data_IF_778692026194
#
_entry.id   IF_778692026194
#
_cell.length_a   1.000
_cell.length_b   1.000
_cell.length_c   1.000
_cell.angle_alpha   90.00
_cell.angle_beta   90.00
_cell.angle_gamma   90.00
#
_symmetry.space_group_name_H-M   'P 1'
#
loop_
_entity.id
_entity.type
_entity.pdbx_description
1 polymer ?
#
# COMPACT_ATOMS: atom_id res chain seq x y z
N UNK A 1 46.26 13.52 16.93
CA UNK A 1 45.64 13.71 16.18
C UNK A 1 44.72 15.06 15.65
N UNK A 2 45.07 15.97 15.20
CA UNK A 2 44.37 17.25 14.98
C UNK A 2 43.16 17.08 14.80
N UNK A 3 42.06 18.22 15.00
CA UNK A 3 40.99 18.63 14.33
C UNK A 3 41.01 18.56 13.37
N UNK A 4 41.89 19.21 12.30
CA UNK A 4 42.05 19.39 10.83
C UNK A 4 42.34 18.51 9.94
N UNK A 5 42.68 17.20 10.27
CA UNK A 5 43.08 15.88 9.85
C UNK A 5 41.29 15.61 9.96
N UNK A 6 40.73 15.54 10.76
CA UNK A 6 39.17 14.27 11.17
C UNK A 6 38.51 15.55 9.63
N UNK A 7 38.43 16.88 10.13
CA UNK A 7 37.87 17.56 9.09
C UNK A 7 37.64 17.63 7.00
N UNK A 8 39.08 17.16 7.58
CA UNK A 8 39.92 16.84 5.98
C UNK A 8 39.43 15.48 5.68
N UNK A 9 39.22 14.79 6.25
CA UNK A 9 38.70 12.86 6.14
C UNK A 9 37.17 13.43 5.95
N UNK A 10 36.79 13.88 6.42
CA UNK A 10 35.13 13.96 6.54
C UNK A 10 34.98 14.51 5.05
N UNK A 11 35.12 15.75 4.72
CA UNK A 11 35.14 15.95 3.25
C UNK A 11 35.30 15.36 2.13
N UNK A 12 36.46 13.92 2.41
CA UNK A 12 36.69 13.76 1.25
C UNK A 12 35.76 12.63 0.89
N UNK A 13 35.46 11.84 2.38
CA UNK A 13 33.74 10.94 2.07
C UNK A 13 32.96 11.70 1.85
N UNK A 14 32.78 13.06 2.15
CA UNK A 14 31.43 12.92 1.38
C UNK A 14 31.65 13.47 0.11
N UNK A 15 32.53 13.60 -0.95
CA UNK A 15 33.00 13.94 -2.26
C UNK A 15 33.00 12.24 -2.28
N UNK A 16 33.49 11.49 -2.12
CA UNK A 16 33.48 10.26 -2.65
C UNK A 16 31.61 9.40 -2.71
N UNK A 17 31.06 9.54 -1.61
CA UNK A 17 29.81 9.28 -1.30
C UNK A 17 28.54 10.53 -2.33
N UNK A 18 29.41 11.23 -2.34
CA UNK A 18 28.76 11.80 -4.01
C UNK A 18 28.58 11.70 -5.11
N UNK A 19 30.17 11.19 -5.54
CA UNK A 19 30.20 10.67 -6.53
C UNK A 19 30.02 9.01 -6.71
N UNK A 20 29.69 8.51 -6.17
CA UNK A 20 29.13 7.20 -5.88
C UNK A 20 27.61 7.20 -6.21
N UNK A 21 26.74 8.11 -5.19
CA UNK A 21 25.54 8.76 -5.52
C UNK A 21 25.49 8.74 -6.82
N UNK A 22 25.77 9.84 -7.74
CA UNK A 22 25.72 10.36 -8.88
C UNK A 22 25.78 8.99 -9.89
N UNK A 23 27.26 8.05 -9.81
CA UNK A 23 27.17 6.97 -10.32
C UNK A 23 26.40 5.62 -10.15
N UNK A 24 25.68 5.89 -9.27
CA UNK A 24 24.46 4.85 -8.43
C UNK A 24 23.21 5.17 -9.49
N UNK A 25 22.93 6.75 -9.81
CA UNK A 25 21.75 7.05 -10.32
C UNK A 25 22.12 7.00 -11.62
N UNK A 26 23.26 7.02 -12.21
CA UNK A 26 23.50 6.89 -13.92
C UNK A 26 23.40 5.56 -14.21
N UNK A 27 23.86 4.64 -12.80
CA UNK A 27 23.66 2.97 -13.86
C UNK A 27 22.75 2.88 -13.17
N UNK A 28 21.45 2.76 -12.13
CA UNK A 28 20.44 2.40 -11.86
C UNK A 28 19.34 3.24 -11.46
N UNK A 29 19.36 4.27 -12.08
CA UNK A 29 18.48 5.58 -12.50
C UNK A 29 17.23 5.15 -13.46
N UNK A 30 17.59 4.80 -14.89
CA UNK A 30 16.57 4.08 -15.63
C UNK A 30 15.87 2.93 -15.12
N UNK A 31 16.80 2.03 -14.02
CA UNK A 31 15.90 1.02 -13.51
C UNK A 31 15.04 1.89 -12.30
N UNK A 32 15.56 2.56 -11.66
CA UNK A 32 14.40 3.34 -10.35
C UNK A 32 12.95 3.70 -11.29
N UNK A 33 13.57 4.22 -12.47
CA UNK A 33 12.25 5.25 -12.86
C UNK A 33 11.45 4.10 -13.73
N UNK A 34 11.99 3.30 -14.11
CA UNK A 34 11.10 2.18 -14.33
C UNK A 34 10.40 1.15 -13.45
N UNK A 35 11.24 0.83 -12.60
CA UNK A 35 10.49 0.92 -10.90
C UNK A 35 8.98 1.85 -10.51
N UNK A 36 9.58 2.90 -10.58
CA UNK A 36 8.60 4.29 -10.23
C UNK A 36 7.26 4.50 -11.49
N UNK A 37 8.27 4.28 -12.89
CA UNK A 37 6.86 4.66 -14.02
C UNK A 37 5.99 2.96 -13.96
N UNK A 38 6.65 1.91 -13.81
CA UNK A 38 6.03 0.52 -13.47
C UNK A 38 4.68 0.98 -12.76
N UNK A 39 3.76 1.02 -13.04
CA UNK A 39 2.25 1.29 -12.75
C UNK A 39 2.13 2.72 -11.69
N UNK A 40 1.81 3.36 -12.42
CA UNK A 40 0.06 4.19 -11.35
C UNK A 40 -0.56 3.32 -11.47
N UNK A 41 -0.37 2.26 -10.63
CA UNK A 41 -1.16 1.51 -9.86
C UNK A 41 -1.54 1.93 -9.00
N UNK A 42 -3.60 2.17 -9.05
CA UNK A 42 -4.27 2.82 -8.47
C UNK A 42 -3.47 2.43 -6.90
N UNK A 43 -3.92 3.47 -6.08
CA UNK A 43 -3.73 2.78 -4.47
C UNK A 43 -4.86 1.20 -4.05
N UNK A 44 -5.86 1.29 -5.14
CA UNK A 44 -7.25 0.72 -4.63
C UNK A 44 -7.63 0.00 -6.09
N UNK A 45 -6.87 -0.79 -6.53
CA UNK A 45 -7.27 -1.62 -8.16
C UNK A 45 -8.90 -2.08 -7.59
N UNK A 46 -8.99 -2.66 -5.99
CA UNK A 46 -10.38 -3.63 -6.06
C UNK A 46 -11.24 -2.96 -5.94
N UNK A 47 -11.31 -1.50 -4.89
CA UNK A 47 -12.45 -0.90 -4.88
C UNK A 47 -12.84 -0.25 -6.22
N UNK A 48 -11.56 0.10 -6.81
CA UNK A 48 -12.11 1.23 -8.01
C UNK A 48 -12.46 0.29 -9.40
N UNK A 49 -12.67 -0.86 -9.33
CA UNK A 49 -12.61 -1.92 -10.42
C UNK A 49 -14.57 -1.62 -9.94
N UNK A 50 -14.85 -1.45 -8.87
CA UNK A 50 -16.08 -1.96 -8.19
C UNK A 50 -16.83 -0.46 -8.52
N UNK A 51 -16.02 0.61 -8.33
CA UNK A 51 -16.70 2.20 -8.63
C UNK A 51 -17.03 2.07 -10.52
N UNK A 52 -15.94 1.14 -10.89
CA UNK A 52 -16.13 1.47 -12.29
C UNK A 52 -16.95 0.82 -13.02
N UNK A 53 -17.62 -0.68 -12.33
CA UNK A 53 -18.42 -1.04 -12.78
C UNK A 53 -20.05 -0.18 -12.55
N UNK A 54 -20.22 0.40 -11.40
CA UNK A 54 -21.76 0.61 -11.50
C UNK A 54 -21.51 2.07 -10.14
N UNK A 55 -20.08 2.99 -9.56
CA UNK A 55 -20.36 3.31 -9.31
C UNK A 55 -20.87 3.40 -7.21
N UNK A 56 -21.57 4.63 -6.99
CA UNK A 56 -22.23 4.55 -5.50
C UNK A 56 -23.22 3.58 -5.00
N UNK A 57 -24.04 2.89 -6.69
CA UNK A 57 -24.50 2.01 -6.18
C UNK A 57 -23.96 0.46 -5.75
N UNK A 58 -23.42 0.45 -6.75
CA UNK A 58 -22.92 -0.63 -6.95
C UNK A 58 -22.04 -0.96 -4.92
N UNK A 59 -20.87 0.35 -4.81
CA UNK A 59 -20.18 0.53 -3.55
C UNK A 59 -21.18 0.57 -2.21
N UNK A 60 -22.43 0.67 -2.77
CA UNK A 60 -23.56 1.10 -1.31
C UNK A 60 -24.03 -0.88 -0.88
N UNK A 61 -23.85 -1.49 -2.40
CA UNK A 61 -24.65 -2.83 -2.00
C UNK A 61 -23.55 -3.28 -1.45
N UNK A 62 -22.37 -3.35 -1.67
CA UNK A 62 -21.65 -3.96 -1.04
C UNK A 62 -21.10 -3.56 -0.13
N UNK A 63 -21.16 -2.88 0.57
CA UNK A 63 -20.37 -1.92 1.81
C UNK A 63 -21.36 -1.01 3.52
N UNK A 64 -22.81 -0.66 2.27
CA UNK A 64 -23.57 -0.14 2.95
C UNK A 64 -22.87 1.61 3.01
N UNK A 65 -21.95 2.12 2.48
CA UNK A 65 -21.67 3.27 2.04
C UNK A 65 -21.53 4.01 0.91
N UNK A 66 -21.90 5.40 0.88
CA UNK A 66 -21.18 5.72 -0.91
C UNK A 66 -19.64 5.92 -0.56
N UNK A 67 -19.10 6.20 -1.89
CA UNK A 67 -17.84 7.14 -2.26
C UNK A 67 -17.26 7.72 -1.05
N UNK A 68 -18.30 9.28 -0.76
CA UNK A 68 -17.79 9.84 -0.02
C UNK A 68 -17.47 9.53 1.36
N UNK A 69 -18.69 9.08 2.03
CA UNK A 69 -18.74 8.50 3.39
C UNK A 69 -17.21 7.05 3.27
N UNK A 70 -17.34 6.67 2.92
CA UNK A 70 -15.80 5.65 2.65
C UNK A 70 -14.60 6.14 2.72
N UNK A 71 -14.82 7.63 1.75
CA UNK A 71 -13.62 8.52 2.26
C UNK A 71 -13.40 8.93 3.51
N UNK A 72 -14.72 9.43 4.00
CA UNK A 72 -14.25 10.42 5.32
C UNK A 72 -14.08 8.96 6.71
N UNK A 73 -14.65 8.15 6.41
CA UNK A 73 -13.73 6.37 6.70
C UNK A 73 -12.59 6.29 6.74
N UNK A 74 -12.01 6.07 5.51
CA UNK A 74 -10.69 6.10 5.15
C UNK A 74 -10.04 7.15 5.76
N UNK A 75 -9.86 8.48 5.72
CA UNK A 75 -9.52 9.48 6.32
C UNK A 75 -9.23 9.33 8.11
N UNK A 76 -9.69 9.00 8.68
CA UNK A 76 -9.34 8.34 9.97
C UNK A 76 -9.00 7.30 10.34
N UNK A 77 -8.43 6.75 9.65
CA UNK A 77 -7.74 5.06 9.92
C UNK A 77 -6.70 5.08 8.70
N UNK A 78 -6.19 5.99 7.44
CA UNK A 78 -5.91 6.14 6.99
C UNK A 78 -3.80 5.88 7.31
N UNK A 79 -3.70 6.67 8.36
CA UNK A 79 -2.74 6.69 8.71
C UNK A 79 -2.16 5.35 9.61
N UNK A 80 -2.85 4.77 10.40
CA UNK A 80 -2.32 3.78 10.88
C UNK A 80 -2.63 2.75 10.31
N UNK A 81 -3.49 2.05 9.07
CA UNK A 81 -3.50 1.22 8.42
C UNK A 81 -2.48 1.14 7.31
N UNK A 82 -1.67 2.19 6.83
CA UNK A 82 -0.64 2.43 6.24
C UNK A 82 0.81 2.34 6.63
N UNK A 83 1.00 2.07 8.28
CA UNK A 83 1.70 2.31 9.61
C UNK A 83 2.23 0.74 9.08
N UNK A 84 0.67 0.29 9.34
CA UNK A 84 0.78 -1.67 9.57
C UNK A 84 1.26 -2.31 7.90
N UNK A 85 0.81 -1.45 7.27
CA UNK A 85 0.76 -1.79 5.89
C UNK A 85 2.56 -1.82 5.29
N UNK A 86 3.20 -0.94 5.40
CA UNK A 86 4.53 -0.09 5.66
C UNK A 86 5.54 -0.38 6.28
N UNK A 87 4.99 -1.15 7.47
CA UNK A 87 6.26 -2.02 8.02
C UNK A 87 6.79 -3.15 8.05
N UNK A 88 6.91 -3.82 6.86
CA UNK A 88 7.27 -4.74 6.09
C UNK A 88 9.08 -4.93 5.62
N UNK A 89 10.03 -5.48 5.99
CA UNK A 89 10.97 -5.74 5.20
C UNK A 89 10.49 -7.05 4.13
N UNK A 90 10.49 -6.88 2.82
CA UNK A 90 9.79 -7.41 2.01
C UNK A 90 8.53 -6.70 0.82
N UNK A 91 8.35 -8.09 0.35
CA UNK A 91 7.71 -8.04 -1.32
C UNK A 91 6.29 -6.97 -0.72
N UNK A 92 6.15 -5.79 -1.39
CA UNK A 92 4.86 -5.09 -1.27
C UNK A 92 3.42 -5.90 -0.90
N UNK A 93 2.71 -6.00 -0.22
CA UNK A 93 1.40 -6.95 -0.34
C UNK A 93 0.99 -6.28 -1.76
N UNK A 94 0.23 -7.34 -2.19
CA UNK A 94 -0.44 -7.89 -3.59
C UNK A 94 -1.74 -7.02 -3.20
N UNK A 95 -2.35 -6.84 -2.52
CA UNK A 95 -3.55 -6.09 -1.44
C UNK A 95 -3.24 -4.43 -0.66
N UNK A 96 -3.91 -3.53 -1.44
CA UNK A 96 -3.52 -2.40 -0.79
C UNK A 96 -4.37 -2.12 0.89
N UNK A 97 -3.91 -1.23 1.70
CA UNK A 97 -4.31 -0.82 2.66
C UNK A 97 -6.02 -0.64 2.54
N UNK A 98 -6.29 -0.09 1.66
CA UNK A 98 -7.39 0.38 1.21
C UNK A 98 -8.79 -0.22 0.37
N UNK A 99 -8.06 -1.21 -0.34
CA UNK A 99 -8.33 -2.71 -0.68
C UNK A 99 -8.99 -3.29 0.61
N UNK A 100 -7.52 -3.92 0.91
CA UNK A 100 -8.48 -4.52 2.32
C UNK A 100 -9.48 -3.85 3.67
N UNK A 101 -9.49 -2.46 3.60
CA UNK A 101 -10.43 -1.96 4.18
C UNK A 101 -11.90 -2.19 3.29
N UNK A 102 -11.73 -1.68 2.11
CA UNK A 102 -12.92 -1.92 1.53
C UNK A 102 -13.52 -3.50 1.50
N UNK A 103 -12.63 -5.04 1.79
CA UNK A 103 -13.31 -5.68 1.47
C UNK A 103 -13.71 -6.34 2.81
N UNK A 104 -12.68 -5.71 3.86
CA UNK A 104 -13.05 -6.23 5.00
C UNK A 104 -15.22 -5.77 5.27
N UNK A 105 -15.32 -5.03 4.84
CA UNK A 105 -15.92 -4.02 5.02
C UNK A 105 -17.66 -4.48 4.58
N UNK A 106 -17.38 -5.24 3.12
CA UNK A 106 -17.65 -6.37 2.50
C UNK A 106 -18.15 -7.62 3.17
N UNK A 107 -16.72 -7.91 3.86
CA UNK A 107 -17.50 -9.41 4.41
C UNK A 107 -18.20 -9.33 5.58
N UNK A 108 -18.12 -8.37 6.42
CA UNK A 108 -18.77 -7.43 7.56
C UNK A 108 -20.23 -7.45 7.11
N UNK A 109 -20.32 -6.99 5.95
CA UNK A 109 -21.91 -6.75 5.36
C UNK A 109 -23.10 -8.11 5.18
N UNK A 110 -22.42 -9.00 4.44
CA UNK A 110 -22.77 -9.90 3.83
C UNK A 110 -22.75 -11.15 4.70
N UNK A 111 -21.51 -11.53 5.42
CA UNK A 111 -21.54 -12.11 6.70
C UNK A 111 -21.71 -13.57 5.96
N UNK A 112 -21.08 -14.59 5.22
CA UNK A 112 -20.85 -15.21 4.38
C UNK A 112 -19.30 -16.54 4.94
N UNK A 113 -19.09 -17.33 3.99
CA UNK A 113 -17.88 -18.37 4.28
C UNK A 113 -16.40 -17.24 3.83
N UNK A 114 -15.58 -17.96 3.89
CA UNK A 114 -14.36 -17.31 3.39
C UNK A 114 -14.00 -17.82 2.11
N UNK A 115 -14.21 -18.46 2.02
CA UNK A 115 -14.21 -19.31 0.24
C UNK A 115 -15.33 -18.32 -0.98
N UNK A 116 -16.44 -17.85 -0.77
CA UNK A 116 -17.09 -17.50 -1.21
C UNK A 116 -16.63 -15.93 -1.97
N UNK A 117 -16.54 -15.57 -0.30
CA UNK A 117 -15.69 -13.34 -0.56
C UNK A 117 -14.14 -14.11 -1.22
N UNK A 118 -13.53 -14.78 -0.86
CA UNK A 118 -12.35 -15.46 -1.67
C UNK A 118 -12.64 -15.36 -3.27
N UNK A 119 -13.49 -15.80 -3.80
CA UNK A 119 -13.82 -16.27 -5.05
C UNK A 119 -14.57 -14.24 -5.77
N UNK A 120 -15.11 -14.09 -4.91
CA UNK A 120 -15.28 -12.56 -5.23
C UNK A 120 -14.18 -11.50 -5.83
N UNK A 121 -13.46 -12.07 -4.70
CA UNK A 121 -11.42 -11.02 -4.51
C UNK A 121 -10.65 -11.25 -5.97
N UNK A 122 -11.20 -12.90 -6.27
CA UNK A 122 -9.88 -13.31 -6.66
C UNK A 122 -8.58 -14.17 -6.15
N UNK A 123 -9.30 -14.36 -4.29
CA UNK A 123 -7.56 -14.15 -3.82
C UNK A 123 -7.71 -15.59 -3.22
N UNK A 124 -7.30 -16.39 -2.65
CA UNK A 124 -7.37 -17.61 -1.69
C UNK A 124 -7.88 -16.91 -0.01
N UNK A 125 -8.55 -17.78 0.46
CA UNK A 125 -9.62 -18.13 1.41
C UNK A 125 -8.95 -17.67 2.85
N UNK A 126 -7.22 -18.36 2.69
CA UNK A 126 -6.12 -18.13 3.79
C UNK A 126 -5.83 -16.66 4.03
N UNK A 127 -5.35 -16.42 2.48
CA UNK A 127 -4.99 -14.67 2.22
C UNK A 127 -5.90 -13.92 2.81
N UNK A 128 -6.92 -14.05 2.32
CA UNK A 128 -8.20 -12.49 2.55
C UNK A 128 -8.30 -12.97 4.42
N UNK A 129 -8.59 -14.00 5.15
CA UNK A 129 -8.53 -14.24 6.36
C UNK A 129 -7.51 -13.26 7.12
N UNK A 130 -6.39 -13.89 6.62
CA UNK A 130 -5.07 -12.67 6.80
C UNK A 130 -5.26 -11.21 6.68
N UNK A 131 -5.77 -10.99 5.78
CA UNK A 131 -5.72 -9.62 5.40
C UNK A 131 -6.77 -8.68 6.38
N UNK A 132 -8.16 -9.68 6.53
CA UNK A 132 -9.10 -9.04 7.15
C UNK A 132 -8.61 -9.03 8.57
N UNK A 133 -8.19 -10.09 9.48
CA UNK A 133 -7.91 -10.38 10.98
C UNK A 133 -6.37 -9.12 10.62
N UNK A 134 -5.73 -8.95 9.96
CA UNK A 134 -4.17 -7.66 9.73
C UNK A 134 -5.18 -5.94 10.22
N UNK A 135 -6.07 -6.06 9.05
CA UNK A 135 -7.45 -4.53 9.70
C UNK A 135 -7.68 -4.72 10.51
N UNK A 136 -8.57 -5.80 10.96
CA UNK A 136 -8.83 -5.73 12.33
C UNK A 136 -8.25 -5.44 13.76
N UNK A 137 -6.80 -6.16 13.69
CA UNK A 137 -6.18 -5.52 14.79
C UNK A 137 -5.65 -3.58 14.89
N UNK A 138 -5.95 -3.08 13.46
CA UNK A 138 -6.03 -1.66 13.62
C UNK A 138 -6.93 -0.77 14.27
N UNK A 139 -7.94 -1.64 13.80
CA UNK A 139 -9.54 -0.67 14.03
C UNK A 139 -10.10 -0.81 15.49
#
# INVERSE_FOLDING_TARGET
MEAADVVARLRLLQSEEHENLERSAATFGDYADYVEEEVLETESPVMDSVVLQGGNRVLKTLTNFTQAEFGVLWAEVEDALHAVWSMGRGRRSQTSAKDAMFMTLVILKHYDTWDKHAVDFGLKPNTLEKVTYKLLEVM
#
